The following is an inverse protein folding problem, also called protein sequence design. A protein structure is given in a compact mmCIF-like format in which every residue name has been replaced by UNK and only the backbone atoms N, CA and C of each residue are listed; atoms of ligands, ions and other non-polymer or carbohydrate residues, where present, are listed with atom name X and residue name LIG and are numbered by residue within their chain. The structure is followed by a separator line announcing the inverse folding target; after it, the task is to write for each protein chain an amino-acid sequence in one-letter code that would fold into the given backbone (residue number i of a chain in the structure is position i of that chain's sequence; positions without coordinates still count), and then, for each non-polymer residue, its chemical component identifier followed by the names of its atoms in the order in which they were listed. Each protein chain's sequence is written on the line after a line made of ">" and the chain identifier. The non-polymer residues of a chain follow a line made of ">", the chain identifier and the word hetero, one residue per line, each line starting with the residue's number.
data_IF_667026488091
#
_entry.id   IF_667026488091
#
_cell.length_a   1.000
_cell.length_b   1.000
_cell.length_c   1.000
_cell.angle_alpha   90.00
_cell.angle_beta   90.00
_cell.angle_gamma   90.00
#
_symmetry.space_group_name_H-M   'P 1'
#
loop_
_entity.id
_entity.type
_entity.pdbx_description
1 polymer ?
#
# COMPACT_ATOMS: atom_id res chain seq x y z
N UNK A 1 16.00 -16.81 5.82
CA UNK A 1 16.69 -16.36 6.74
C UNK A 1 17.26 -17.98 7.56
N UNK A 2 18.37 -18.26 7.65
CA UNK A 2 19.27 -19.27 7.80
C UNK A 2 18.98 -19.40 9.23
N UNK A 3 18.29 -18.45 10.18
CA UNK A 3 18.47 -18.39 11.43
C UNK A 3 17.41 -18.42 12.62
N UNK A 4 16.55 -18.64 12.02
CA UNK A 4 14.97 -18.69 12.75
C UNK A 4 14.83 -20.02 13.21
N UNK A 5 14.67 -20.55 14.94
CA UNK A 5 14.57 -22.09 15.17
C UNK A 5 12.72 -22.17 15.35
N UNK A 6 13.28 -23.78 15.32
CA UNK A 6 12.00 -24.40 15.54
C UNK A 6 10.62 -23.49 16.17
N UNK A 7 9.26 -23.24 15.74
CA UNK A 7 8.04 -22.63 16.12
C UNK A 7 8.82 -21.02 16.60
N UNK A 8 9.74 -20.28 16.16
CA UNK A 8 9.67 -18.98 15.94
C UNK A 8 9.23 -17.71 14.70
N UNK A 9 8.24 -18.98 13.89
CA UNK A 9 7.97 -19.07 12.34
C UNK A 9 5.93 -18.34 11.66
N UNK A 10 5.82 -17.53 11.52
CA UNK A 10 4.47 -17.09 10.77
C UNK A 10 4.48 -18.33 9.96
N UNK A 11 3.69 -19.54 10.13
CA UNK A 11 3.23 -20.86 9.18
C UNK A 11 1.65 -20.44 8.89
N UNK A 12 1.74 -20.87 7.52
CA UNK A 12 0.10 -21.15 7.02
C UNK A 12 0.17 -22.94 6.50
N UNK A 13 -1.75 -22.93 6.77
CA UNK A 13 -1.30 -24.35 6.91
C UNK A 13 -2.22 -24.40 5.13
N UNK A 14 -1.98 -25.25 4.64
CA UNK A 14 -2.78 -25.65 2.78
C UNK A 14 -2.71 -26.31 3.13
N UNK A 15 -3.83 -27.34 2.56
CA UNK A 15 -4.41 -28.67 2.34
C UNK A 15 -4.01 -29.38 3.49
N UNK A 16 -3.27 -29.37 4.65
CA UNK A 16 -2.95 -29.87 5.97
C UNK A 16 -1.19 -30.16 5.94
N UNK A 17 -0.70 -29.51 4.82
CA UNK A 17 0.73 -28.70 4.76
C UNK A 17 0.94 -27.59 5.28
N UNK A 18 2.04 -27.63 6.16
CA UNK A 18 2.61 -26.27 6.74
C UNK A 18 3.31 -25.74 5.59
N UNK A 19 3.20 -24.39 6.04
CA UNK A 19 4.24 -23.64 4.34
C UNK A 19 4.85 -22.44 5.45
N UNK A 20 6.17 -22.74 6.00
CA UNK A 20 6.71 -21.51 6.57
C UNK A 20 7.32 -20.35 6.21
N UNK A 21 7.00 -19.36 6.60
CA UNK A 21 7.08 -17.78 5.76
C UNK A 21 8.79 -17.45 6.06
N UNK A 22 9.42 -17.04 4.65
CA UNK A 22 10.71 -16.77 4.98
C UNK A 22 11.06 -15.19 4.90
N UNK A 23 9.61 -14.22 5.18
CA UNK A 23 9.91 -12.91 4.92
C UNK A 23 9.01 -12.46 6.26
N UNK A 24 9.51 -11.53 7.31
CA UNK A 24 8.53 -10.89 7.90
C UNK A 24 7.48 -9.72 7.44
N UNK A 25 6.57 -9.56 8.42
CA UNK A 25 5.25 -8.51 7.86
C UNK A 25 5.79 -7.31 7.90
N UNK A 26 6.18 -6.87 6.72
CA UNK A 26 6.50 -5.61 6.34
C UNK A 26 5.50 -4.89 6.47
N UNK A 27 4.17 -5.05 6.14
CA UNK A 27 2.71 -4.22 6.09
C UNK A 27 1.82 -5.45 6.72
N UNK A 28 0.85 -4.64 7.50
CA UNK A 28 -0.48 -6.05 7.87
C UNK A 28 -1.00 -5.14 7.62
N UNK A 29 -2.14 -5.59 6.87
CA UNK A 29 -3.50 -5.93 6.44
C UNK A 29 -4.16 -6.03 7.65
N UNK A 30 -5.31 -4.84 8.13
CA UNK A 30 -6.34 -5.13 9.40
C UNK A 30 -7.72 -4.82 8.94
N UNK A 31 -8.54 -6.09 8.00
CA UNK A 31 -9.84 -5.84 7.89
C UNK A 31 -10.52 -5.17 8.91
N UNK A 32 -11.60 -3.71 8.92
CA UNK A 32 -12.30 -3.60 10.49
C UNK A 32 -13.56 -3.50 10.66
N UNK A 33 -13.73 -4.01 9.50
CA UNK A 33 -15.42 -4.48 8.61
C UNK A 33 -15.33 -4.94 7.25
N UNK A 34 -16.58 -5.57 6.93
CA UNK A 34 -16.38 -5.95 5.60
C UNK A 34 -17.78 -5.34 5.22
N UNK A 35 -18.33 -4.29 5.97
CA UNK A 35 -19.28 -3.36 5.27
C UNK A 35 -18.63 -1.95 4.81
N UNK A 36 -19.41 -1.98 3.53
CA UNK A 36 -19.00 -0.86 2.58
C UNK A 36 -20.02 0.33 2.12
N UNK A 37 -19.69 1.76 2.20
CA UNK A 37 -20.31 2.44 1.62
C UNK A 37 -20.89 2.77 -0.31
N UNK A 38 -20.31 1.41 -0.77
CA UNK A 38 -20.36 1.32 -2.36
C UNK A 38 -20.53 -0.01 -2.60
N UNK A 39 -21.27 -0.14 -3.50
CA UNK A 39 -21.56 -1.36 -4.01
C UNK A 39 -20.84 -1.31 -5.97
N UNK A 40 -19.67 -1.89 -5.78
CA UNK A 40 -18.71 -1.64 -6.81
C UNK A 40 -18.83 -3.36 -7.71
N UNK A 41 -18.84 -2.82 -8.74
CA UNK A 41 -19.39 -4.23 -9.96
C UNK A 41 -18.01 -4.94 -9.61
N UNK A 42 -17.13 -4.44 -9.41
CA UNK A 42 -15.35 -5.44 -9.43
C UNK A 42 -15.05 -6.13 -7.91
N UNK A 43 -15.62 -5.73 -7.10
CA UNK A 43 -15.45 -5.74 -5.49
C UNK A 43 -15.55 -7.06 -5.17
N UNK A 44 -14.63 -7.97 -4.26
CA UNK A 44 -15.29 -9.42 -3.66
C UNK A 44 -15.32 -9.04 -2.14
N UNK A 45 -15.44 -7.84 -1.49
CA UNK A 45 -15.85 -7.80 -0.48
C UNK A 45 -16.83 -7.08 0.15
N UNK A 46 -17.89 -7.16 -0.06
CA UNK A 46 -19.41 -6.41 0.01
C UNK A 46 -20.27 -7.30 0.73
N UNK A 47 -19.95 -6.67 2.24
CA UNK A 47 -21.03 -7.32 3.14
C UNK A 47 -22.67 -7.26 2.74
N UNK A 48 -22.93 -6.90 1.79
CA UNK A 48 -24.27 -6.64 1.78
C UNK A 48 -24.71 -8.01 0.26
N UNK A 49 -23.65 -8.30 -0.43
CA UNK A 49 -23.93 -9.52 -1.03
C UNK A 49 -23.85 -10.67 -0.72
N UNK A 50 -23.49 -10.66 0.62
CA UNK A 50 -22.72 -12.15 1.32
C UNK A 50 -23.63 -12.12 2.15
N UNK A 51 -24.54 -11.81 2.68
CA UNK A 51 -25.26 -11.68 3.94
C UNK A 51 -25.27 -12.33 5.45
N UNK A 52 -24.19 -11.74 6.01
CA UNK A 52 -22.99 -11.78 6.77
C UNK A 52 -22.71 -10.37 7.12
N UNK A 53 -22.15 -10.25 8.05
CA UNK A 53 -20.97 -9.18 8.56
C UNK A 53 -20.16 -9.32 9.49
N UNK A 54 -18.58 -8.98 9.05
CA UNK A 54 -17.56 -9.25 9.30
C UNK A 54 -16.99 -8.41 9.91
N UNK A 55 -17.14 -8.20 11.52
CA UNK A 55 -16.72 -6.82 12.33
C UNK A 55 -16.04 -6.91 13.58
N UNK A 56 -14.94 -7.02 13.99
CA UNK A 56 -14.31 -7.61 15.11
C UNK A 56 -14.47 -6.20 15.97
N UNK A 57 -14.99 -6.68 17.12
CA UNK A 57 -14.87 -5.34 18.57
C UNK A 57 -13.56 -4.39 18.37
N UNK A 58 -13.33 -3.80 19.10
CA UNK A 58 -11.97 -2.95 19.33
C UNK A 58 -11.12 -3.81 20.48
N UNK A 59 -11.52 -4.39 20.92
CA UNK A 59 -10.76 -5.35 22.09
C UNK A 59 -9.66 -6.47 21.37
N UNK A 60 -10.62 -7.35 20.44
CA UNK A 60 -9.87 -8.30 19.52
C UNK A 60 -9.23 -7.31 18.44
N UNK A 61 -9.52 -6.30 17.82
CA UNK A 61 -8.74 -5.30 16.72
C UNK A 61 -7.42 -4.98 17.47
N UNK A 62 -7.63 -5.03 18.87
CA UNK A 62 -6.27 -4.14 19.91
C UNK A 62 -5.62 -5.66 20.10
N UNK A 63 -5.88 -6.59 19.97
CA UNK A 63 -5.16 -8.35 20.04
C UNK A 63 -4.67 -8.31 18.78
N UNK A 64 -5.22 -8.24 17.82
CA UNK A 64 -4.77 -8.74 16.48
C UNK A 64 -3.27 -7.37 16.30
N UNK A 65 -3.49 -6.48 16.46
CA UNK A 65 -2.63 -5.36 16.77
C UNK A 65 -1.49 -6.18 17.35
N UNK A 66 -1.70 -6.59 18.83
CA UNK A 66 -0.56 -7.15 19.71
C UNK A 66 -0.04 -8.45 18.86
N UNK A 67 -0.20 -9.18 18.78
CA UNK A 67 0.06 -10.26 17.52
C UNK A 67 1.28 -10.02 16.40
N UNK A 68 0.30 -8.60 15.59
CA UNK A 68 1.75 -8.23 14.99
C UNK A 68 2.86 -7.77 15.41
N UNK A 69 3.00 -6.97 16.45
CA UNK A 69 3.70 -6.20 17.47
C UNK A 69 5.12 -7.55 18.15
N UNK A 70 4.18 -8.39 18.57
CA UNK A 70 4.68 -9.73 19.30
C UNK A 70 5.41 -10.39 18.12
N UNK A 71 5.44 -10.44 16.92
CA UNK A 71 6.22 -11.51 15.65
C UNK A 71 7.50 -11.38 16.05
N UNK A 72 8.17 -12.09 15.97
CA UNK A 72 9.49 -12.44 16.06
C UNK A 72 10.56 -12.92 14.50
N UNK A 73 11.76 -12.77 14.52
CA UNK A 73 12.36 -11.88 15.51
C UNK A 73 12.45 -10.38 15.17
N UNK A 74 11.52 -9.80 13.85
CA UNK A 74 11.18 -8.75 13.70
C UNK A 74 9.56 -8.57 13.41
N UNK A 75 9.35 -7.71 14.63
CA UNK A 75 8.02 -7.05 14.76
C UNK A 75 7.89 -5.97 13.92
N UNK A 76 6.29 -6.40 13.54
CA UNK A 76 5.41 -5.34 12.08
C UNK A 76 5.49 -4.00 13.30
N UNK A 77 5.75 -3.20 11.88
CA UNK A 77 5.65 -1.40 12.01
C UNK A 77 4.93 -0.74 11.50
N UNK A 78 4.36 -1.65 9.96
CA UNK A 78 3.48 -0.72 9.57
C UNK A 78 2.39 -1.92 9.24
N UNK A 79 1.16 -0.85 9.55
CA UNK A 79 -0.46 -1.40 9.66
C UNK A 79 -1.02 -0.43 8.68
N UNK A 80 -2.16 -1.16 7.59
CA UNK A 80 -3.25 -0.72 6.84
C UNK A 80 -4.68 -1.29 7.60
N UNK A 81 -5.35 -0.29 7.57
CA UNK A 81 -6.86 -0.42 7.74
C UNK A 81 -7.28 -0.33 6.87
N UNK A 82 -8.24 -1.28 6.60
CA UNK A 82 -8.62 -1.93 5.06
C UNK A 82 -9.94 -2.41 5.86
N UNK A 83 -10.82 -3.55 4.56
CA UNK A 83 -11.89 -4.14 5.27
C UNK A 83 -12.92 -3.75 3.23
N UNK A 84 -14.80 -3.56 3.43
CA UNK A 84 -15.17 -3.23 2.81
C UNK A 84 -14.53 -1.46 2.22
N UNK A 85 -15.02 -0.92 3.77
CA UNK A 85 -14.62 0.52 3.54
C UNK A 85 -14.45 0.98 5.07
N UNK A 86 -12.93 0.78 5.64
CA UNK A 86 -12.94 0.85 6.98
C UNK A 86 -13.26 2.59 7.82
N UNK A 87 -13.71 3.74 7.16
CA UNK A 87 -14.03 4.96 7.34
C UNK A 87 -15.64 4.26 7.70
N UNK A 88 -16.13 3.46 7.84
CA UNK A 88 -17.53 3.06 8.06
C UNK A 88 -17.52 2.24 9.83
N UNK A 89 -16.48 2.26 10.19
CA UNK A 89 -16.05 1.58 11.61
C UNK A 89 -16.54 2.40 12.21
N UNK A 90 -16.91 2.06 13.51
CA UNK A 90 -17.70 3.25 14.13
C UNK A 90 -16.65 3.72 15.09
N UNK A 91 -15.36 2.60 15.65
CA UNK A 91 -14.23 3.21 16.83
C UNK A 91 -13.33 3.47 15.82
N UNK A 92 -13.10 3.76 14.19
CA UNK A 92 -11.84 4.15 13.69
C UNK A 92 -10.56 5.14 14.18
N UNK A 93 -11.33 5.69 14.99
CA UNK A 93 -10.48 7.18 15.07
C UNK A 93 -9.93 6.03 17.02
N UNK A 94 -10.02 5.93 17.19
CA UNK A 94 -9.63 4.99 18.65
C UNK A 94 -8.83 3.58 18.71
N UNK A 95 -8.88 3.26 17.33
CA UNK A 95 -8.09 2.11 16.50
C UNK A 95 -6.81 2.43 16.19
N UNK A 96 -6.77 4.05 15.16
CA UNK A 96 -5.81 4.20 14.67
C UNK A 96 -5.06 5.25 15.81
N UNK A 97 -5.66 5.58 16.96
CA UNK A 97 -4.97 6.15 17.94
C UNK A 97 -3.82 4.88 18.98
N UNK A 98 -5.18 3.84 19.08
CA UNK A 98 -4.27 2.34 19.66
C UNK A 98 -3.18 2.10 18.73
N UNK A 99 -3.33 1.95 17.49
CA UNK A 99 -1.89 1.15 16.97
C UNK A 99 -1.05 2.64 17.06
N UNK A 100 -0.86 3.80 17.06
CA UNK A 100 0.24 4.49 17.66
C UNK A 100 0.80 4.62 19.06
N UNK A 101 -0.29 4.32 19.55
CA UNK A 101 0.06 3.90 21.21
C UNK A 101 1.17 2.66 20.70
N UNK A 102 0.67 1.10 20.02
CA UNK A 102 1.50 0.65 20.02
C UNK A 102 2.49 0.66 19.33
N UNK A 103 3.01 1.74 18.80
CA UNK A 103 3.96 1.89 18.59
C UNK A 103 4.23 1.53 16.56
N UNK A 104 3.29 1.29 15.97
CA UNK A 104 3.08 0.84 14.49
C UNK A 104 3.68 2.14 14.40
N UNK A 105 5.01 2.63 13.27
CA UNK A 105 5.67 3.89 12.64
C UNK A 105 4.64 3.95 11.62
N UNK A 106 4.32 3.17 10.86
CA UNK A 106 3.08 3.81 9.55
C UNK A 106 2.13 3.04 10.12
N UNK A 107 0.65 4.07 10.00
CA UNK A 107 -0.82 3.96 10.23
C UNK A 107 -1.23 4.29 8.69
N UNK A 108 -1.60 3.61 8.08
CA UNK A 108 -2.76 3.68 7.07
C UNK A 108 -4.45 3.57 7.22
N UNK A 109 -4.66 3.81 6.13
CA UNK A 109 -5.76 3.33 5.36
C UNK A 109 -6.15 3.59 4.12
N UNK A 110 -6.52 2.16 3.96
CA UNK A 110 -7.29 1.54 2.48
C UNK A 110 -8.42 2.36 2.40
N UNK A 111 -8.69 3.41 1.34
CA UNK A 111 -10.05 3.59 1.68
C UNK A 111 -10.59 4.53 0.07
N UNK A 112 -11.94 4.32 -0.07
CA UNK A 112 -12.41 4.61 -1.53
C UNK A 112 -12.40 6.60 -1.23
N UNK A 113 -12.36 7.33 -0.58
CA UNK A 113 -12.06 8.65 0.32
C UNK A 113 -13.37 9.29 0.17
N UNK A 114 -14.66 8.58 0.19
CA UNK A 114 -15.96 9.38 0.10
C UNK A 114 -15.87 9.97 1.74
N UNK A 115 -15.86 9.41 2.59
CA UNK A 115 -16.09 10.03 4.10
C UNK A 115 -15.24 11.09 4.40
N UNK A 116 -13.37 10.85 3.93
CA UNK A 116 -12.57 12.05 4.18
C UNK A 116 -12.68 13.51 3.58
N UNK A 117 -13.14 13.32 1.61
CA UNK A 117 -13.86 13.88 1.22
C UNK A 117 -14.69 15.00 1.39
N UNK A 118 -15.79 14.51 2.29
CA UNK A 118 -17.41 14.69 2.35
C UNK A 118 -17.52 15.53 4.00
N UNK A 119 -16.65 14.50 5.02
CA UNK A 119 -16.30 15.17 6.17
C UNK A 119 -14.86 15.20 6.73
N UNK A 120 -14.28 17.13 6.58
CA UNK A 120 -13.17 17.30 7.00
C UNK A 120 -12.99 17.20 8.22
N UNK A 121 -13.62 17.41 9.25
CA UNK A 121 -13.70 16.71 10.67
C UNK A 121 -13.13 15.62 11.07
N UNK A 122 -13.75 14.44 10.32
CA UNK A 122 -13.42 13.07 10.54
C UNK A 122 -11.73 12.86 9.57
N UNK A 123 -11.25 13.52 8.61
CA UNK A 123 -10.08 13.85 8.06
C UNK A 123 -9.34 13.94 9.34
N UNK A 124 -8.72 15.29 9.79
CA UNK A 124 -8.48 16.10 10.81
C UNK A 124 -8.16 15.10 12.30
N UNK A 125 -9.66 14.15 12.53
CA UNK A 125 -9.68 13.71 14.09
C UNK A 125 -8.67 12.26 14.15
N UNK A 126 -8.55 11.50 12.33
CA UNK A 126 -7.84 10.12 12.05
C UNK A 126 -6.35 10.90 12.25
N UNK A 127 -6.20 12.16 11.24
CA UNK A 127 -4.81 12.49 11.47
C UNK A 127 -4.20 12.92 12.97
N UNK A 128 -5.25 13.71 13.74
CA UNK A 128 -4.62 13.72 15.25
C UNK A 128 -4.23 12.54 15.87
N UNK A 129 -4.74 11.31 15.89
CA UNK A 129 -4.79 9.88 16.25
C UNK A 129 -3.65 9.39 15.71
N UNK A 130 -3.23 10.44 14.58
CA UNK A 130 -1.77 9.84 13.98
C UNK A 130 -1.87 8.77 13.00
N UNK A 131 -2.93 8.82 11.71
CA UNK A 131 -3.05 8.16 10.85
C UNK A 131 -1.84 9.27 10.08
N UNK A 132 -0.57 8.15 9.43
CA UNK A 132 -0.13 9.21 8.54
C UNK A 132 -0.71 8.59 6.99
N UNK A 133 -0.81 8.01 6.70
CA UNK A 133 -0.76 7.89 5.07
C UNK A 133 -2.15 7.21 4.49
N UNK A 134 -3.36 7.86 3.76
CA UNK A 134 -3.84 7.67 2.91
C UNK A 134 -3.90 6.97 1.85
N UNK A 135 -4.01 5.77 1.68
CA UNK A 135 -4.30 4.47 0.63
C UNK A 135 -5.34 4.87 -0.14
N UNK A 136 -4.88 5.67 -0.89
CA UNK A 136 -6.67 6.20 -1.58
C UNK A 136 -6.26 5.14 -2.69
N UNK A 137 -7.81 5.31 -2.90
CA UNK A 137 -8.48 3.87 -4.24
C UNK A 137 -8.31 5.03 -5.36
N UNK A 138 -7.93 5.14 -6.37
CA UNK A 138 -7.84 5.83 -7.63
C UNK A 138 -7.56 5.41 -8.77
N UNK A 139 -8.77 4.83 -9.37
CA UNK A 139 -8.81 3.85 -10.73
C UNK A 139 -8.15 4.69 -11.73
N UNK A 140 -8.73 6.02 -11.93
CA UNK A 140 -8.59 6.93 -13.22
C UNK A 140 -8.99 8.45 -13.05
N UNK A 141 -9.24 9.43 -14.01
CA UNK A 141 -8.68 10.66 -14.16
C UNK A 141 -10.60 11.24 -14.56
N UNK A 142 -10.92 10.12 -15.55
CA UNK A 142 -12.26 10.06 -15.45
C UNK A 142 -13.38 9.52 -14.95
N UNK A 143 -14.41 9.85 -15.03
CA UNK A 143 -15.77 9.69 -14.42
C UNK A 143 -16.30 8.25 -14.95
N UNK A 144 -16.27 7.94 -16.62
CA UNK A 144 -16.58 7.03 -16.87
C UNK A 144 -15.75 5.22 -16.43
N UNK A 145 -14.44 5.97 -16.16
CA UNK A 145 -13.56 4.41 -15.62
C UNK A 145 -14.47 4.28 -14.49
N UNK A 146 -14.51 5.00 -13.25
CA UNK A 146 -15.01 4.75 -12.35
C UNK A 146 -16.56 4.56 -12.49
N UNK A 147 -17.02 4.85 -13.07
CA UNK A 147 -18.93 4.24 -13.28
C UNK A 147 -18.22 2.53 -13.51
N UNK A 148 -17.97 1.83 -14.38
CA UNK A 148 -17.34 0.82 -14.94
C UNK A 148 -17.13 -0.21 -14.16
N UNK A 149 -15.55 0.59 -13.06
CA UNK A 149 -15.14 -0.12 -11.59
C UNK A 149 -15.77 -0.09 -11.14
N UNK A 150 -16.37 1.12 -10.13
CA UNK A 150 -16.78 1.25 -8.86
C UNK A 150 -18.81 1.23 -8.54
N UNK A 151 -19.21 1.54 -10.21
CA UNK A 151 -20.39 1.68 -10.22
C UNK A 151 -20.83 3.40 -9.86
N UNK A 152 -19.97 3.79 -9.80
CA UNK A 152 -20.18 5.55 -9.33
C UNK A 152 -19.45 6.74 -10.03
N UNK A 153 -19.68 7.72 -10.20
CA UNK A 153 -19.25 9.05 -10.22
C UNK A 153 -18.01 9.08 -8.78
N UNK A 154 -16.57 9.19 -9.04
CA UNK A 154 -15.71 9.16 -7.86
C UNK A 154 -14.62 10.26 -7.91
N UNK A 155 -14.31 10.85 -8.88
CA UNK A 155 -13.38 11.66 -9.52
C UNK A 155 -13.10 12.76 -8.38
N UNK A 156 -14.21 13.30 -8.58
CA UNK A 156 -14.77 15.18 -7.74
C UNK A 156 -13.86 14.30 -6.14
N UNK A 157 -14.23 12.68 -5.64
CA UNK A 157 -13.75 12.66 -4.42
C UNK A 157 -12.74 12.73 -4.14
N UNK A 158 -11.89 11.64 -5.07
CA UNK A 158 -10.53 12.13 -4.92
C UNK A 158 -10.16 13.34 -4.80
N UNK A 159 -10.52 14.69 -5.79
CA UNK A 159 -9.82 16.05 -5.60
C UNK A 159 -10.20 16.32 -4.36
N UNK A 160 -11.12 16.39 -3.59
CA UNK A 160 -11.77 16.25 -2.42
C UNK A 160 -10.82 16.03 -1.49
N UNK A 161 -10.79 14.83 -1.50
CA UNK A 161 -9.57 14.06 -0.40
C UNK A 161 -8.41 14.91 -0.41
N UNK A 162 -7.93 15.32 -1.24
CA UNK A 162 -6.37 15.87 -1.82
C UNK A 162 -6.49 17.20 -1.10
N UNK A 163 -8.06 18.01 -1.53
CA UNK A 163 -8.04 19.77 -0.74
C UNK A 163 -7.57 19.58 0.27
N UNK A 164 -8.61 18.68 0.48
CA UNK A 164 -8.95 18.30 2.34
C UNK A 164 -7.42 18.06 3.43
N UNK A 165 -6.92 16.79 2.62
CA UNK A 165 -5.50 17.37 3.01
C UNK A 165 -4.11 18.51 3.26
N UNK A 166 -4.67 19.14 2.17
CA UNK A 166 -3.94 20.06 1.67
C UNK A 166 -4.63 21.51 3.13
N UNK A 167 -5.40 21.63 3.07
CA UNK A 167 -6.28 22.34 3.68
C UNK A 167 -5.55 21.77 5.44
N UNK A 168 -5.56 20.68 5.63
CA UNK A 168 -5.05 20.42 6.48
C UNK A 168 -3.76 20.54 7.40
N UNK A 169 -2.55 20.41 6.23
CA UNK A 169 -1.50 20.62 6.46
C UNK A 169 -1.39 22.18 6.61
N UNK A 170 -2.29 23.10 5.54
CA UNK A 170 -1.95 24.71 5.62
C UNK A 170 -2.05 25.50 7.51
N UNK A 171 -3.17 24.45 8.18
CA UNK A 171 -4.03 24.70 9.55
C UNK A 171 -2.76 24.19 10.32
N UNK A 172 -2.29 22.86 10.08
CA UNK A 172 -1.30 22.36 11.27
C UNK A 172 -0.04 22.20 11.09
N UNK A 173 0.30 22.25 9.83
CA UNK A 173 2.18 21.94 9.29
C UNK A 173 2.24 20.74 9.06
N UNK A 174 0.72 19.68 8.99
CA UNK A 174 1.10 18.33 8.90
C UNK A 174 -0.46 17.79 8.59
N UNK A 175 -0.38 16.75 7.42
CA UNK A 175 -1.19 16.03 7.24
C UNK A 175 -0.58 14.43 6.88
N UNK A 176 -1.73 13.48 7.14
CA UNK A 176 -1.42 12.25 6.12
C UNK A 176 -1.32 12.36 5.06
N UNK A 177 0.17 11.89 3.97
CA UNK A 177 0.01 11.31 3.22
C UNK A 177 -0.68 10.59 1.91
N UNK A 178 -0.80 11.37 0.83
CA UNK A 178 -1.44 10.10 -0.06
C UNK A 178 -0.38 9.43 -0.83
N UNK A 179 -1.09 7.95 -0.81
CA UNK A 179 -0.63 6.78 -2.37
C UNK A 179 -1.63 6.91 -2.75
N UNK A 180 -1.72 7.05 -4.15
CA UNK A 180 -2.62 6.92 -5.24
C UNK A 180 -2.16 5.25 -5.38
N UNK A 181 -3.69 4.24 -5.45
CA UNK A 181 -3.97 2.71 -5.86
C UNK A 181 -4.78 3.10 -6.90
N UNK A 182 -3.89 2.76 -7.91
CA UNK A 182 -4.67 2.20 -9.15
C UNK A 182 -4.91 1.05 -9.23
N UNK A 183 -6.05 0.49 -9.59
CA UNK A 183 -6.73 -0.66 -10.03
C UNK A 183 -6.66 -1.11 -11.63
N UNK A 184 -5.59 -1.04 -12.15
CA UNK A 184 -4.86 -1.40 -13.68
C UNK A 184 -5.55 -2.61 -14.26
N UNK A 185 -6.41 -2.54 -15.51
CA UNK A 185 -7.15 -3.52 -15.99
C UNK A 185 -6.95 -3.00 -17.58
N UNK A 186 -6.21 -3.97 -18.11
CA UNK A 186 -6.38 -3.54 -19.64
C UNK A 186 -7.59 -3.12 -20.61
N UNK A 187 -7.52 -2.51 -21.29
CA UNK A 187 -9.13 -2.01 -22.12
C UNK A 187 -9.77 -1.11 -20.97
N UNK A 188 -9.32 -1.10 -20.37
CA UNK A 188 -10.30 0.27 -19.23
C UNK A 188 -9.93 1.52 -18.78
N UNK A 189 -8.90 1.52 -18.12
CA UNK A 189 -7.76 2.41 -17.85
C UNK A 189 -6.25 2.28 -17.69
N UNK A 190 -5.74 1.45 -18.69
CA UNK A 190 -4.71 1.54 -19.10
C UNK A 190 -3.40 2.28 -19.81
N UNK A 191 -4.57 3.03 -20.78
CA UNK A 191 -4.31 4.30 -21.42
C UNK A 191 -4.26 5.68 -20.34
N UNK A 192 -4.85 5.75 -19.33
CA UNK A 192 -4.41 6.90 -18.15
C UNK A 192 -3.30 6.56 -17.41
N UNK A 193 -2.64 5.97 -17.81
CA UNK A 193 -1.03 5.42 -16.66
C UNK A 193 -0.42 6.29 -16.84
N UNK A 194 0.28 6.73 -17.88
CA UNK A 194 0.79 8.32 -17.75
C UNK A 194 0.26 9.23 -17.06
N UNK A 195 -0.86 9.62 -17.34
CA UNK A 195 -1.84 9.97 -16.91
C UNK A 195 -1.85 10.51 -15.55
N UNK A 196 -1.68 9.91 -14.75
CA UNK A 196 -2.16 9.72 -13.91
C UNK A 196 -0.93 9.76 -12.71
N UNK A 197 0.42 9.71 -13.66
CA UNK A 197 1.90 9.72 -13.05
C UNK A 197 1.83 10.92 -12.86
N UNK A 198 1.34 11.87 -14.09
CA UNK A 198 1.37 13.47 -14.29
C UNK A 198 0.75 13.96 -12.81
N UNK A 199 -0.47 13.64 -12.98
CA UNK A 199 -1.58 13.86 -12.03
C UNK A 199 -1.10 13.90 -10.59
N UNK A 200 -0.12 12.68 -10.31
CA UNK A 200 0.29 12.66 -8.54
C UNK A 200 1.44 13.81 -8.73
N UNK A 201 2.32 13.77 -9.46
CA UNK A 201 3.07 15.08 -10.06
C UNK A 201 2.79 16.23 -9.54
N UNK A 202 1.75 16.87 -10.34
CA UNK A 202 1.24 18.09 -9.81
C UNK A 202 0.30 17.85 -8.62
N UNK A 203 -0.28 17.11 -7.37
CA UNK A 203 -0.37 17.57 -6.41
C UNK A 203 0.91 16.68 -5.57
N UNK A 204 1.97 16.56 -5.59
CA UNK A 204 2.92 16.65 -4.67
C UNK A 204 3.32 16.84 -3.73
N UNK A 205 2.71 18.15 -3.57
CA UNK A 205 2.67 18.71 -1.82
C UNK A 205 1.82 17.72 -1.05
N UNK A 206 0.80 16.81 -1.29
CA UNK A 206 0.19 16.04 -0.45
C UNK A 206 0.54 14.21 -0.88
N UNK A 207 0.43 14.32 -1.84
CA UNK A 207 0.64 13.18 -2.97
C UNK A 207 1.94 12.59 -2.84
N UNK A 208 2.59 11.32 -1.97
CA UNK A 208 3.84 10.95 -1.95
C UNK A 208 4.27 9.99 -2.78
N UNK A 209 2.98 9.11 -3.67
CA UNK A 209 3.51 7.99 -4.66
C UNK A 209 2.07 7.34 -5.03
N UNK A 210 2.28 6.87 -6.38
CA UNK A 210 1.26 6.11 -7.06
C UNK A 210 1.90 4.40 -7.09
N UNK A 211 0.75 3.55 -6.69
CA UNK A 211 1.10 2.10 -6.57
C UNK A 211 -0.18 1.98 -7.64
N UNK A 212 0.70 1.11 -8.78
CA UNK A 212 -0.06 0.82 -10.04
C UNK A 212 -0.36 -0.99 -9.16
N UNK A 213 -1.75 -1.61 -9.00
CA UNK A 213 -1.94 -2.85 -9.03
C UNK A 213 -2.93 -3.65 -10.39
N UNK A 214 -2.24 -3.94 -10.95
CA UNK A 214 -2.71 -4.81 -11.75
C UNK A 214 -3.90 -5.65 -11.48
N UNK A 215 -4.90 -6.20 -11.75
CA UNK A 215 -6.14 -6.50 -11.44
C UNK A 215 -5.76 -8.20 -10.86
N UNK A 216 -6.37 -8.99 -9.89
CA UNK A 216 -5.99 -9.99 -9.71
C UNK A 216 -7.56 -10.66 -10.30
N UNK A 217 -7.92 -11.62 -10.92
CA UNK A 217 -9.21 -11.85 -11.19
C UNK A 217 -9.69 -13.31 -10.28
N UNK A 218 -10.45 -12.60 -9.34
CA UNK A 218 -10.29 -13.69 -8.32
C UNK A 218 -12.62 -14.13 -8.21
N UNK A 219 -12.98 -15.27 -8.17
CA UNK A 219 -14.46 -15.42 -8.12
C UNK A 219 -14.89 -15.82 -9.44
N UNK A 220 -16.37 -15.66 -10.14
CA UNK A 220 -16.92 -15.83 -11.07
C UNK A 220 -16.47 -15.51 -12.80
N UNK A 221 -15.35 -15.46 -12.89
CA UNK A 221 -14.39 -14.48 -14.18
C UNK A 221 -14.17 -15.88 -15.26
N UNK A 222 -14.60 -15.71 -16.62
CA UNK A 222 -14.33 -16.55 -17.54
C UNK A 222 -12.42 -15.96 -17.79
N UNK A 223 -12.06 -17.24 -18.37
CA UNK A 223 -10.79 -17.42 -18.82
C UNK A 223 -10.73 -15.83 -20.26
N UNK A 224 -12.06 -15.94 -20.87
CA UNK A 224 -11.54 -14.61 -21.86
C UNK A 224 -11.37 -13.90 -20.52
N UNK A 225 -12.32 -13.19 -20.03
CA UNK A 225 -11.95 -11.74 -19.15
C UNK A 225 -10.84 -11.54 -18.69
N UNK A 226 -10.52 -12.94 -18.34
CA UNK A 226 -9.14 -13.17 -17.64
C UNK A 226 -7.65 -12.34 -19.00
N UNK A 227 -7.98 -13.30 -19.90
CA UNK A 227 -7.36 -12.81 -20.67
C UNK A 227 -7.19 -11.36 -21.60
N UNK A 228 -8.41 -11.26 -21.59
CA UNK A 228 -8.29 -9.54 -22.31
C UNK A 228 -8.23 -8.69 -21.38
N UNK A 229 -8.64 -8.93 -19.97
CA UNK A 229 -8.46 -7.48 -19.22
C UNK A 229 -7.09 -7.61 -18.35
N UNK A 230 -6.31 -8.47 -18.60
CA UNK A 230 -4.82 -8.87 -17.81
C UNK A 230 -3.50 -8.00 -18.43
N UNK A 231 -2.40 -6.79 -17.42
CA UNK A 231 -2.10 -6.13 -17.22
C UNK A 231 -1.02 -6.70 -16.65
N UNK A 232 0.31 -6.98 -17.03
CA UNK A 232 1.28 -7.24 -16.43
C UNK A 232 2.18 -5.97 -15.89
N UNK A 233 3.26 -6.13 -14.68
CA UNK A 233 4.20 -5.21 -13.97
C UNK A 233 4.82 -4.57 -15.45
N UNK A 234 5.30 -5.28 -16.26
CA UNK A 234 5.87 -4.71 -17.54
C UNK A 234 5.26 -3.92 -18.49
N UNK A 235 3.67 -4.48 -18.84
CA UNK A 235 3.46 -3.27 -19.46
C UNK A 235 3.14 -2.15 -18.60
N UNK A 236 2.69 -1.87 -17.23
CA UNK A 236 2.74 -0.35 -16.56
C UNK A 236 3.86 -0.01 -16.78
N UNK A 237 5.18 -0.26 -16.84
CA UNK A 237 6.60 -0.16 -17.11
C UNK A 237 6.64 1.03 -17.91
N UNK A 238 6.38 -0.51 -19.14
CA UNK A 238 6.47 0.04 -21.10
C UNK A 238 5.50 1.35 -20.74
N UNK A 239 4.21 1.54 -20.49
CA UNK A 239 3.29 2.01 -20.78
C UNK A 239 4.04 4.32 -19.65
N UNK A 240 4.76 3.69 -18.73
CA UNK A 240 4.91 4.98 -18.18
C UNK A 240 6.17 5.49 -18.73
N UNK A 241 6.83 4.36 -19.33
CA UNK A 241 7.75 4.82 -20.20
C UNK A 241 7.41 5.55 -21.45
N UNK A 242 6.70 5.36 -22.36
CA UNK A 242 6.05 5.28 -23.35
C UNK A 242 5.36 6.78 -23.23
N UNK A 243 4.39 6.94 -22.19
CA UNK A 243 3.65 7.79 -22.35
C UNK A 243 3.98 9.36 -21.55
N UNK A 244 4.95 8.56 -20.92
CA UNK A 244 6.00 10.13 -20.08
C UNK A 244 7.04 10.73 -20.29
N UNK A 245 7.44 9.75 -20.87
CA UNK A 245 9.32 9.43 -21.44
C UNK A 245 10.32 9.92 -20.50
N UNK A 246 9.63 9.84 -19.02
CA UNK A 246 10.55 10.44 -17.63
C UNK A 246 11.38 8.73 -17.54
N UNK A 247 11.00 7.61 -17.88
CA UNK A 247 11.90 6.57 -17.55
C UNK A 247 11.96 5.96 -18.94
N UNK A 248 13.15 4.82 -18.92
CA UNK A 248 13.20 3.84 -19.68
C UNK A 248 13.02 2.44 -18.93
N UNK A 249 13.06 1.54 -19.76
CA UNK A 249 12.60 -0.13 -18.84
C UNK A 249 13.85 -0.13 -17.88
N UNK A 250 15.03 0.40 -18.12
CA UNK A 250 16.06 -0.14 -17.10
C UNK A 250 15.71 0.61 -15.80
N UNK A 251 15.60 1.76 -15.27
CA UNK A 251 15.03 2.47 -14.62
C UNK A 251 13.91 1.66 -13.47
N UNK A 252 14.01 0.83 -13.74
CA UNK A 252 12.82 0.02 -12.84
C UNK A 252 13.04 -1.93 -12.39
N UNK A 253 13.21 -1.52 -10.90
CA UNK A 253 14.15 -2.97 -10.17
C UNK A 253 12.62 -3.22 -9.45
N UNK A 254 13.18 -5.00 -8.91
CA UNK A 254 12.17 -5.60 -8.51
C UNK A 254 12.08 -5.12 -7.14
N UNK A 255 10.89 -5.01 -6.25
CA UNK A 255 11.33 -5.06 -4.99
C UNK A 255 12.61 -5.00 -3.58
N UNK A 256 12.48 -6.40 -4.15
CA UNK A 256 13.71 -7.50 -3.33
C UNK A 256 15.25 -6.15 -3.15
N UNK A 257 15.61 -5.71 -4.40
CA UNK A 257 16.80 -5.24 -4.41
C UNK A 257 16.91 -4.01 -3.40
N UNK A 258 15.99 -3.52 -2.70
CA UNK A 258 16.16 -2.72 -1.60
C UNK A 258 16.51 -3.51 -0.08
N UNK A 259 17.01 -5.08 -0.47
CA UNK A 259 17.05 -5.94 0.86
C UNK A 259 18.37 -5.57 1.51
N UNK A 260 19.42 -5.95 0.92
CA UNK A 260 20.15 -5.40 0.91
C UNK A 260 20.95 -4.04 1.91
N UNK A 261 20.06 -2.95 1.27
CA UNK A 261 20.12 -2.11 2.20
C UNK A 261 20.00 -1.84 3.97
N UNK A 262 18.38 -3.01 3.99
CA UNK A 262 17.92 -3.46 4.94
C UNK A 262 18.83 -4.25 6.08
N UNK A 263 19.55 -5.00 4.97
CA UNK A 263 20.09 -5.96 5.71
C UNK A 263 21.40 -5.49 6.41
N UNK A 264 22.38 -4.36 5.63
CA UNK A 264 23.48 -3.89 6.17
C UNK A 264 23.31 -2.71 7.54
N UNK A 265 21.57 -2.38 7.02
CA UNK A 265 20.94 -1.43 8.49
C UNK A 265 21.07 -2.64 9.96
N UNK A 266 20.72 -3.20 9.67
CA UNK A 266 20.66 -4.45 10.73
C UNK A 266 21.84 -4.62 10.97
N UNK A 267 22.98 -5.37 10.33
CA UNK A 267 24.41 -5.58 11.04
C UNK A 267 24.28 -3.98 11.97
N UNK A 268 24.82 -2.92 11.34
CA UNK A 268 25.51 -2.20 11.45
C UNK A 268 24.82 -1.30 12.97
N UNK A 269 23.39 -1.68 12.98
CA UNK A 269 22.93 -1.15 14.59
C UNK A 269 22.51 -2.55 15.41
N UNK A 270 22.75 -3.30 15.29
CA UNK A 270 22.55 -4.77 15.91
C UNK A 270 21.30 -5.07 16.27
N UNK A 271 20.14 -4.65 15.61
CA UNK A 271 18.86 -4.99 15.47
C UNK A 271 18.61 -5.45 14.06
N UNK A 272 17.89 -6.49 14.30
CA UNK A 272 16.85 -6.81 13.56
C UNK A 272 15.38 -6.00 11.94
N UNK A 273 15.76 -5.11 11.37
CA UNK A 273 15.06 -4.54 10.57
C UNK A 273 14.11 -5.17 9.45
N UNK A 274 13.07 -4.38 9.45
CA UNK A 274 12.20 -5.08 8.34
C UNK A 274 13.04 -5.33 6.77
N UNK A 275 12.99 -6.09 6.37
CA UNK A 275 13.73 -6.63 5.16
C UNK A 275 12.69 -6.92 4.30
N UNK A 276 13.04 -6.51 2.76
CA UNK A 276 12.08 -6.62 1.84
C UNK A 276 12.33 -7.61 0.68
N UNK A 277 12.90 -9.34 0.99
CA UNK A 277 12.87 -9.99 0.91
C UNK A 277 12.16 -10.77 0.08
N UNK A 278 11.10 -9.73 -0.41
CA UNK A 278 9.59 -10.71 -1.68
C UNK A 278 10.48 -11.31 -2.70
N UNK A 279 9.72 -12.16 -3.46
CA UNK A 279 9.58 -12.53 -4.50
C UNK A 279 9.78 -11.53 -5.51
N UNK A 280 11.21 -11.81 -6.54
CA UNK A 280 10.65 -10.48 -7.55
C UNK A 280 9.20 -10.03 -8.48
N UNK A 281 9.05 -11.30 -8.89
CA UNK A 281 7.98 -11.39 -9.71
C UNK A 281 6.39 -10.78 -9.14
N UNK A 282 6.73 -10.40 -7.55
CA UNK A 282 5.34 -9.56 -6.58
C UNK A 282 5.45 -7.86 -7.34
N UNK A 283 6.30 -7.21 -7.31
CA UNK A 283 6.34 -5.84 -7.28
C UNK A 283 7.39 -4.98 -8.00
N UNK A 284 7.28 -4.22 -8.85
CA UNK A 284 8.39 -3.18 -9.70
C UNK A 284 8.00 -2.04 -8.81
N UNK A 285 9.74 -1.15 -8.93
CA UNK A 285 9.32 0.11 -8.54
C UNK A 285 9.92 1.25 -8.68
N UNK A 286 10.46 2.39 -9.06
CA UNK A 286 11.41 3.26 -9.06
C UNK A 286 10.78 4.40 -8.07
N UNK A 287 11.92 5.31 -8.13
CA UNK A 287 11.97 6.31 -7.43
C UNK A 287 12.16 7.67 -8.21
N UNK A 288 11.26 9.01 -8.56
CA UNK A 288 11.48 9.79 -8.95
C UNK A 288 11.92 11.30 -8.25
N UNK A 289 13.30 11.82 -8.62
CA UNK A 289 13.41 13.38 -7.84
C UNK A 289 12.69 14.32 -8.93
N UNK A 290 11.65 15.16 -8.41
CA UNK A 290 10.93 15.55 -8.59
C UNK A 290 11.36 17.41 -8.14
N UNK A 291 11.59 18.37 -9.65
CA UNK A 291 12.26 19.64 -9.15
C UNK A 291 10.91 20.27 -7.84
N UNK A 292 10.96 21.95 -7.62
CA UNK A 292 10.07 22.20 -6.67
C UNK A 292 9.13 22.82 -7.73
N UNK A 293 9.01 23.06 -9.09
CA UNK A 293 8.45 23.82 -9.94
C UNK A 293 7.62 22.25 -10.64
N UNK A 294 8.07 21.25 -10.46
CA UNK A 294 7.58 20.13 -11.29
C UNK A 294 7.63 19.72 -12.69
N UNK A 295 8.61 20.85 -12.88
CA UNK A 295 9.11 20.89 -14.90
C UNK A 295 10.00 19.87 -15.06
N UNK A 296 11.08 19.20 -13.87
CA UNK A 296 11.83 18.32 -13.63
C UNK A 296 11.41 16.93 -13.38
N UNK A 297 11.76 15.67 -13.99
CA UNK A 297 11.35 14.43 -13.13
C UNK A 297 12.73 13.35 -13.73
N UNK A 298 13.18 13.13 -13.11
CA UNK A 298 14.29 12.62 -13.12
C UNK A 298 14.03 11.07 -12.46
N UNK A 299 14.38 10.05 -12.94
CA UNK A 299 14.20 8.71 -11.52
C UNK A 299 15.80 8.53 -11.05
N UNK A 300 15.59 7.63 -10.11
CA UNK A 300 16.89 7.16 -9.65
C UNK A 300 17.87 6.76 -10.12
N UNK A 301 17.73 5.71 -11.04
CA UNK A 301 18.56 4.69 -11.65
C UNK A 301 19.57 5.56 -13.07
N UNK A 302 18.62 6.90 -13.66
CA UNK A 302 19.68 7.67 -14.79
C UNK A 302 20.85 8.61 -14.50
N UNK A 303 20.67 8.31 -12.72
CA UNK A 303 21.88 9.15 -12.11
C UNK A 303 22.83 8.58 -10.77
N UNK A 304 22.26 7.24 -10.88
CA UNK A 304 22.65 6.07 -9.64
C UNK A 304 22.66 4.75 -10.30
N UNK A 305 23.99 4.34 -10.69
CA UNK A 305 24.58 2.87 -10.73
C UNK A 305 23.89 1.74 -9.71
N UNK A 306 21.89 2.01 -10.08
CA UNK A 306 21.52 0.65 -8.34
C UNK A 306 22.50 -0.53 -7.96
N UNK A 307 22.57 -1.23 -9.30
CA UNK A 307 23.26 -2.52 -9.22
C UNK A 307 24.49 -3.04 -8.55
N UNK A 308 25.27 -1.96 -8.98
CA UNK A 308 26.53 -1.69 -8.78
C UNK A 308 26.41 -0.95 -7.31
N UNK A 309 25.72 -0.64 -6.76
CA UNK A 309 25.62 -0.65 -5.13
C UNK A 309 24.93 -0.89 -4.39
N UNK A 310 23.77 -1.88 -4.99
CA UNK A 310 23.35 -3.06 -4.07
C UNK A 310 24.07 -4.46 -3.94
N UNK A 311 24.70 -4.62 -4.92
CA UNK A 311 25.68 -5.68 -5.05
C UNK A 311 27.44 -5.56 -4.12
N UNK A 312 27.69 -4.08 -4.37
CA UNK A 312 29.29 -3.85 -3.33
C UNK A 312 27.95 -3.31 -2.18
N UNK A 313 27.07 -3.16 -1.45
CA UNK A 313 26.35 -3.17 -0.69
C UNK A 313 26.71 -4.83 0.40
N UNK A 314 26.22 -5.34 -0.32
CA UNK A 314 26.04 -6.96 -0.21
C UNK A 314 27.56 -7.57 -0.05
N UNK A 315 28.74 -6.95 -0.61
CA UNK A 315 29.88 -7.31 -0.37
C UNK A 315 30.82 -6.97 1.07
N UNK A 316 30.03 -5.18 1.49
CA UNK A 316 30.69 -4.60 2.73
C UNK A 316 29.81 -5.19 3.55
N UNK A 317 28.43 -5.74 3.44
CA UNK A 317 27.31 -5.75 4.42
C UNK A 317 28.22 -7.77 4.84
N UNK A 318 28.73 -8.73 4.46
CA UNK A 318 29.69 -9.97 4.86
C UNK A 318 31.07 -9.58 5.61
N UNK A 319 31.50 -8.10 4.75
CA UNK A 319 33.03 -7.92 5.34
C UNK A 319 32.35 -7.34 6.99
N UNK A 320 31.34 -6.56 7.05
CA UNK A 320 31.01 -6.00 8.50
C UNK A 320 30.34 -6.49 9.82
N UNK A 321 29.75 -8.00 9.03
CA UNK A 321 29.20 -9.00 10.33
C UNK A 321 30.67 -9.90 10.81
N UNK A 322 31.66 -9.86 10.26
CA UNK A 322 32.89 -10.61 10.97
C UNK A 322 33.57 -9.29 11.54
N UNK A 323 33.08 -7.99 11.63
CA UNK A 323 33.60 -6.73 12.26
C UNK A 323 33.57 -6.90 13.78
N UNK A 324 34.19 -6.50 14.58
CA UNK A 324 34.10 -6.33 15.84
C UNK A 324 33.71 -4.86 15.88
N UNK A 325 33.84 -3.70 15.33
CA UNK A 325 33.19 -2.43 15.27
C UNK A 325 32.87 -2.67 13.47
N UNK A 326 31.15 -2.78 13.87
CA UNK A 326 30.56 -2.85 12.31
C UNK A 326 30.38 -1.28 11.80
N UNK A 327 30.03 -0.36 12.78
CA UNK A 327 29.71 0.68 12.25
C UNK A 327 31.24 1.66 11.14
N UNK A 328 32.61 1.04 11.58
CA UNK A 328 33.82 1.42 10.76
C UNK A 328 33.23 1.29 9.11
N UNK A 329 32.50 0.12 8.70
CA UNK A 329 32.38 0.08 7.39
C UNK A 329 31.24 1.26 6.77
N UNK A 330 30.56 2.15 7.47
CA UNK A 330 29.77 3.21 6.92
C UNK A 330 30.79 4.13 6.07
N UNK A 331 32.40 4.23 6.16
CA UNK A 331 32.43 5.09 5.25
C UNK A 331 32.80 3.88 4.11
N UNK A 332 33.33 2.51 3.96
CA UNK A 332 33.04 2.09 3.21
C UNK A 332 31.85 2.08 2.46
N UNK A 333 30.81 2.19 2.75
CA UNK A 333 29.15 2.26 1.79
C UNK A 333 29.42 3.66 1.38
N UNK A 334 29.83 4.80 2.36
CA UNK A 334 29.69 6.25 1.69
C UNK A 334 31.04 6.17 1.07
N UNK A 335 31.81 5.82 0.34
CA UNK A 335 32.30 5.70 -0.94
C UNK A 335 32.11 4.68 -2.27
N UNK A 336 31.38 3.99 -1.44
CA UNK A 336 30.67 3.06 -2.62
C UNK A 336 29.21 3.91 -3.35
N UNK A 337 28.57 4.57 -2.70
CA UNK A 337 27.45 5.55 -2.55
C UNK A 337 28.26 6.45 -3.98
N UNK A 338 29.42 7.45 -3.78
CA UNK A 338 29.77 7.99 -4.15
C UNK A 338 30.18 7.79 -5.47
N UNK A 339 30.77 6.60 -5.65
CA UNK A 339 31.19 5.75 -6.71
C UNK A 339 29.59 5.58 -8.06
N UNK A 340 29.28 5.20 -7.47
CA UNK A 340 27.49 4.88 -7.73
C UNK A 340 27.12 6.00 -8.62
N UNK A 341 27.53 7.26 -8.25
CA UNK A 341 26.65 8.41 -8.49
C UNK A 341 27.26 9.02 -10.35
N UNK A 342 26.45 9.47 -10.73
CA UNK A 342 26.54 10.03 -12.11
C UNK A 342 26.63 11.62 -11.99
N UNK A 343 27.51 12.23 -12.14
CA UNK A 343 27.59 13.48 -11.49
C UNK A 343 27.04 14.51 -12.28
N UNK A 344 27.22 14.23 -13.59
CA UNK A 344 26.97 14.94 -14.80
C UNK A 344 25.36 14.51 -14.96
N UNK A 345 24.67 13.65 -14.74
CA UNK A 345 22.93 13.76 -14.71
C UNK A 345 22.08 13.46 -13.74
N UNK A 346 23.20 13.73 -12.40
CA UNK A 346 22.31 14.48 -11.15
C UNK A 346 21.27 15.54 -11.84
N UNK A 347 20.25 15.74 -10.07
CA UNK A 347 19.09 16.80 -10.58
C UNK A 347 20.20 18.27 -10.02
N UNK A 348 20.02 19.37 -10.54
CA UNK A 348 20.26 20.26 -10.60
C UNK A 348 20.39 21.18 -9.16
N UNK A 349 21.41 21.34 -8.31
CA UNK A 349 21.40 21.91 -7.18
C UNK A 349 21.27 21.07 -6.29
N UNK A 350 21.25 19.85 -6.53
CA UNK A 350 21.49 18.27 -5.50
C UNK A 350 22.92 18.09 -5.10
N UNK A 351 23.78 18.32 -4.24
CA UNK A 351 24.97 18.01 -3.99
C UNK A 351 24.70 16.92 -3.62
N UNK A 352 25.92 15.61 -3.95
CA UNK A 352 26.24 14.62 -3.14
C UNK A 352 26.21 14.40 -2.03
N UNK A 353 26.66 15.30 -1.11
CA UNK A 353 26.07 14.88 0.66
C UNK A 353 25.19 15.03 0.93
N UNK A 354 23.81 15.92 0.23
CA UNK A 354 22.55 16.47 0.20
C UNK A 354 22.11 15.03 -0.35
N UNK A 355 21.77 14.29 -1.18
CA UNK A 355 22.05 13.32 -1.41
C UNK A 355 21.83 12.14 -0.53
N UNK A 356 23.39 11.86 0.13
CA UNK A 356 23.94 11.07 0.64
C UNK A 356 23.08 11.35 1.89
N UNK A 357 22.72 12.52 2.92
CA UNK A 357 21.75 12.67 3.78
C UNK A 357 20.19 12.33 3.84
N UNK A 358 19.59 12.55 2.08
CA UNK A 358 18.67 12.31 1.64
C UNK A 358 18.33 10.73 2.35
N UNK A 359 19.12 10.12 1.66
CA UNK A 359 19.36 8.64 1.52
C UNK A 359 19.52 7.96 3.12
N UNK A 360 20.72 8.24 3.94
CA UNK A 360 20.62 8.06 5.08
C UNK A 360 19.76 8.87 5.98
N UNK A 361 18.69 9.70 5.78
CA UNK A 361 18.12 10.32 6.79
C UNK A 361 17.03 9.49 6.64
N UNK A 362 16.17 9.40 5.33
CA UNK A 362 15.28 7.83 5.09
C UNK A 362 15.74 6.57 5.96
N UNK A 363 16.57 6.03 6.57
CA UNK A 363 16.95 5.39 7.20
C UNK A 363 17.11 6.12 8.84
N UNK A 364 16.82 7.07 9.32
CA UNK A 364 16.96 7.61 10.53
C UNK A 364 15.92 8.32 11.00
N UNK A 365 15.52 8.10 12.65
CA UNK A 365 13.85 8.57 12.83
C UNK A 365 14.01 10.26 12.22
N UNK A 366 15.21 10.84 12.11
CA UNK A 366 15.22 12.33 11.56
C UNK A 366 14.60 12.61 10.09
N UNK A 367 14.29 12.28 9.77
CA UNK A 367 13.56 11.61 8.15
C UNK A 367 13.05 13.36 7.78
N UNK A 368 12.17 13.55 8.98
CA UNK A 368 11.44 15.40 8.37
C UNK A 368 12.16 16.27 8.36
N UNK A 369 13.72 16.76 9.54
CA UNK A 369 13.74 17.81 8.90
C UNK A 369 14.68 18.36 8.09
N UNK A 370 15.28 17.10 7.50
CA UNK A 370 16.46 16.51 6.43
C UNK A 370 15.93 17.48 5.05
N UNK A 371 14.86 17.26 4.77
CA UNK A 371 13.91 17.58 3.50
C UNK A 371 14.16 18.82 3.38
N UNK A 372 13.71 19.96 4.38
CA UNK A 372 12.58 21.19 4.23
C UNK A 372 13.75 22.26 3.67
N UNK A 373 15.26 22.01 3.07
CA UNK A 373 16.32 22.60 2.75
C UNK A 373 16.12 22.25 0.93
N UNK A 374 15.50 21.42 0.58
CA UNK A 374 15.67 20.03 -0.47
C UNK A 374 14.69 20.68 -1.65
N UNK A 375 15.40 21.37 -2.53
CA UNK A 375 14.38 22.15 -3.71
C UNK A 375 13.87 20.61 -4.71
N UNK A 376 14.18 19.52 -4.27
CA UNK A 376 13.35 18.23 -4.74
C UNK A 376 12.11 17.55 -4.00
N UNK A 377 10.98 17.02 -4.59
CA UNK A 377 10.29 15.93 -3.85
C UNK A 377 11.01 14.59 -4.38
N UNK A 378 11.10 13.86 -3.66
CA UNK A 378 11.36 12.50 -3.83
C UNK A 378 9.75 11.75 -4.22
N UNK A 379 9.26 11.10 -5.11
CA UNK A 379 7.97 10.49 -5.17
C UNK A 379 8.34 8.75 -5.86
N UNK A 380 7.73 7.80 -4.82
CA UNK A 380 7.66 6.48 -5.14
C UNK A 380 7.14 6.17 -6.34
N UNK A 381 7.14 5.56 -7.10
CA UNK A 381 6.09 4.61 -8.59
C UNK A 381 6.40 3.64 -8.49
N UNK A 382 5.57 2.58 -7.64
CA UNK A 382 5.45 1.02 -8.30
C UNK A 382 4.65 0.36 -8.92
N UNK A 383 4.40 -1.03 -9.08
CA UNK A 383 3.65 -1.94 -9.31
C UNK A 383 3.49 -2.89 -8.51
N UNK A 384 2.17 -3.56 -8.04
CA UNK A 384 2.36 -4.46 -7.62
C UNK A 384 1.15 -5.56 -7.71
N UNK A 385 1.52 -6.91 -8.20
CA UNK A 385 0.81 -7.72 -8.92
C UNK A 385 0.26 -8.92 -7.90
N UNK A 386 -1.26 -8.75 -7.86
CA UNK A 386 -1.15 -9.72 -6.81
C UNK A 386 -1.83 -10.76 -7.81
N UNK A 387 -1.72 -12.30 -7.09
CA UNK A 387 -1.99 -13.65 -7.64
C UNK A 387 -3.18 -13.80 -7.72
N UNK A 388 -3.75 -14.56 -8.86
CA UNK A 388 -4.58 -15.33 -9.04
C UNK A 388 -4.80 -16.99 -9.58
N UNK A 389 -5.90 -17.67 -10.12
CA UNK A 389 -5.35 -18.87 -10.02
C UNK A 389 -4.99 -19.30 -11.23
N UNK A 390 -4.92 -18.18 -11.75
CA UNK A 390 -3.72 -18.35 -13.64
C UNK A 390 -2.37 -17.84 -13.16
N UNK A 391 -2.16 -17.45 -12.40
CA UNK A 391 -0.67 -17.33 -11.90
C UNK A 391 -0.19 -17.66 -10.20
N UNK A 392 -0.68 -18.75 -9.67
CA UNK A 392 -0.48 -18.97 -8.45
C UNK A 392 1.11 -19.13 -8.04
N UNK A 393 1.41 -19.12 -7.35
CA UNK A 393 2.80 -19.31 -7.08
C UNK A 393 3.30 -19.53 -5.05
N UNK A 394 3.59 -20.99 -5.22
CA UNK A 394 3.58 -21.28 -3.66
C UNK A 394 5.02 -20.19 -3.14
N UNK A 395 5.97 -19.96 -4.12
CA UNK A 395 7.22 -19.64 -3.49
C UNK A 395 7.00 -17.74 -3.29
N UNK A 396 5.91 -17.19 -4.27
CA UNK A 396 5.19 -15.98 -4.21
C UNK A 396 4.59 -15.77 -2.41
N UNK A 397 3.63 -16.71 -2.38
CA UNK A 397 3.60 -16.89 -1.07
C UNK A 397 4.67 -16.98 0.13
N UNK A 398 5.28 -17.92 -0.02
CA UNK A 398 5.82 -18.11 1.41
C UNK A 398 7.43 -17.14 1.23
N UNK A 399 7.05 -16.11 0.46
CA UNK A 399 7.86 -15.22 0.23
C UNK A 399 7.14 -13.50 0.46
N UNK A 400 5.77 -13.80 1.04
CA UNK A 400 5.01 -12.26 0.89
C UNK A 400 5.76 -11.74 2.32
N UNK A 401 5.45 -10.40 2.22
CA UNK A 401 5.77 -9.34 3.42
C UNK A 401 4.47 -8.68 3.43
N UNK A 402 3.45 -8.42 2.88
CA UNK A 402 1.83 -8.62 3.12
C UNK A 402 1.23 -9.30 3.36
N UNK A 403 0.66 -9.19 4.70
CA UNK A 403 -0.16 -10.21 5.48
C UNK A 403 -1.46 -9.68 5.99
N UNK A 404 -2.36 -10.46 5.97
CA UNK A 404 -3.73 -9.80 7.20
C UNK A 404 -3.60 -10.84 8.24
N UNK A 405 -4.01 -10.00 9.53
CA UNK A 405 -4.06 -10.35 10.76
C UNK A 405 -5.47 -10.73 11.11
N UNK A 406 -5.88 -12.14 11.34
CA UNK A 406 -7.41 -12.38 11.42
C UNK A 406 -7.94 -12.38 13.18
N UNK A 407 -8.99 -12.13 13.42
CA UNK A 407 -9.44 -12.46 14.58
C UNK A 407 -9.00 -13.64 15.95
N UNK A 408 -8.63 -14.54 14.97
CA UNK A 408 -8.16 -15.79 15.98
C UNK A 408 -6.43 -15.51 16.07
N UNK A 409 -5.75 -14.24 15.53
CA UNK A 409 -4.57 -13.54 15.47
C UNK A 409 -3.48 -14.88 14.51
N UNK A 410 -4.21 -15.09 13.65
CA UNK A 410 -3.10 -15.80 12.38
C UNK A 410 -2.79 -14.70 11.34
N UNK A 411 -1.74 -15.04 11.38
CA UNK A 411 -1.04 -13.87 10.05
C UNK A 411 -1.02 -14.83 8.65
N UNK A 412 -1.55 -14.31 7.73
CA UNK A 412 -1.76 -15.23 6.74
C UNK A 412 -1.18 -14.06 5.14
N UNK A 413 -0.41 -14.37 4.38
CA UNK A 413 0.14 -13.57 3.16
C UNK A 413 -0.95 -13.27 2.65
N UNK A 414 -0.91 -11.99 1.87
CA UNK A 414 -2.09 -11.73 1.28
C UNK A 414 -2.65 -12.13 -0.04
N UNK A 415 -1.80 -13.01 -0.45
CA UNK A 415 -2.29 -13.85 -1.93
C UNK A 415 -2.77 -15.25 -1.30
N UNK A 416 -2.82 -15.53 -0.23
CA UNK A 416 -3.57 -16.78 0.11
C UNK A 416 -4.64 -16.47 1.05
N UNK A 417 -4.41 -15.24 1.82
CA UNK A 417 -5.57 -14.69 2.05
C UNK A 417 -6.97 -14.32 1.03
N UNK A 418 -6.93 -13.88 -0.12
CA UNK A 418 -7.69 -13.15 -0.86
C UNK A 418 -7.99 -14.21 -1.85
N UNK A 419 -6.82 -14.93 -2.58
CA UNK A 419 -6.57 -15.36 -4.24
C UNK A 419 -6.07 -17.01 -3.49
N UNK A 420 -6.34 -17.97 -4.34
CA UNK A 420 -6.09 -19.50 -4.60
C UNK A 420 -6.66 -20.08 -3.63
N UNK A 421 -6.39 -19.96 -2.59
CA UNK A 421 -7.06 -20.99 -1.51
C UNK A 421 -8.32 -20.50 -0.54
N UNK A 422 -7.81 -18.99 -0.93
CA UNK A 422 -9.21 -17.93 -0.52
C UNK A 422 -9.26 -18.50 0.85
N UNK A 423 -8.39 -17.90 2.07
CA UNK A 423 -8.75 -18.59 3.39
C UNK A 423 -9.38 -17.24 4.12
N UNK A 424 -9.95 -16.31 3.10
CA UNK A 424 -10.80 -15.00 3.97
C UNK A 424 -11.99 -15.82 3.96
N UNK A 425 -12.32 -16.64 3.13
CA UNK A 425 -14.17 -17.60 3.23
C UNK A 425 -14.07 -17.98 4.52
N UNK A 426 -13.03 -18.54 4.99
CA UNK A 426 -13.19 -19.59 6.31
C UNK A 426 -13.03 -18.53 7.24
N UNK A 427 -12.19 -17.36 7.07
CA UNK A 427 -12.30 -16.46 8.39
C UNK A 427 -13.30 -15.88 8.54
N UNK A 428 -14.31 -15.35 7.59
CA UNK A 428 -15.21 -14.23 7.54
C UNK A 428 -16.42 -15.31 8.12
N UNK A 429 -16.65 -17.09 7.35
CA UNK A 429 -17.52 -17.54 8.01
C UNK A 429 -17.29 -18.23 9.35
N UNK A 430 -15.97 -18.11 9.91
CA UNK A 430 -15.71 -18.29 11.41
C UNK A 430 -16.05 -16.99 12.76
N UNK A 431 -16.09 -15.55 12.01
CA UNK A 431 -15.68 -14.66 13.06
C UNK A 431 -17.10 -14.01 12.53
N UNK A 432 -18.00 -13.91 11.24
CA UNK A 432 -18.99 -13.03 11.14
C UNK A 432 -20.21 -13.30 12.04
N UNK A 433 -21.10 -12.15 11.99
CA UNK A 433 -22.80 -13.14 12.35
C UNK A 433 -24.01 -12.51 11.00
N UNK A 434 -24.66 -13.56 11.88
CA UNK A 434 -25.63 -13.07 10.15
C UNK A 434 -26.03 -11.57 10.23
N UNK A 435 -26.20 -11.12 8.77
CA UNK A 435 -27.10 -9.75 8.87
C UNK A 435 -28.09 -9.43 9.46
N UNK A 436 -29.22 -10.12 9.63
CA UNK A 436 -29.99 -9.95 10.71
C UNK A 436 -29.90 -9.78 12.09
N UNK A 437 -29.11 -10.44 12.68
CA UNK A 437 -28.73 -10.38 14.14
C UNK A 437 -27.88 -9.11 14.41
N UNK A 438 -27.13 -8.84 13.18
CA UNK A 438 -26.49 -7.71 13.30
C UNK A 438 -27.33 -6.34 13.22
N UNK A 439 -28.34 -6.43 12.42
CA UNK A 439 -29.54 -5.50 12.72
C UNK A 439 -30.13 -5.08 13.52
N UNK A 440 -30.50 -6.43 14.46
CA UNK A 440 -30.76 -6.37 15.79
C UNK A 440 -30.18 -5.50 17.17
N UNK A 441 -28.60 -6.06 16.41
CA UNK A 441 -27.98 -5.40 17.61
C UNK A 441 -27.79 -3.79 17.24
N UNK A 442 -27.55 -3.92 16.30
CA UNK A 442 -27.10 -2.13 15.92
C UNK A 442 -28.23 -1.88 14.96
N UNK A 443 -29.58 -1.94 15.78
CA UNK A 443 -30.60 -1.07 14.94
C UNK A 443 -30.69 0.55 14.65
N UNK A 444 -30.05 1.17 16.01
CA UNK A 444 -30.00 2.60 15.99
C UNK A 444 -29.14 3.29 14.96
N UNK A 445 -28.18 2.01 14.46
CA UNK A 445 -26.87 2.80 13.63
C UNK A 445 -27.26 2.02 12.63
N UNK A 446 -28.31 1.07 12.30
CA UNK A 446 -28.62 0.84 11.20
C UNK A 446 -29.41 1.62 10.22
N UNK A 447 -30.51 2.06 11.15
CA UNK A 447 -31.46 2.90 10.67
C UNK A 447 -31.10 4.52 10.25
N UNK A 448 -29.67 4.81 10.76
CA UNK A 448 -29.06 5.88 11.06
C UNK A 448 -28.03 5.77 9.08
N UNK A 449 -27.75 4.87 8.88
CA UNK A 449 -27.03 4.80 7.70
C UNK A 449 -28.34 4.36 6.58
N UNK A 450 -28.87 3.65 6.93
CA UNK A 450 -29.94 3.30 5.73
C UNK A 450 -30.32 4.70 5.23
N UNK A 451 -30.95 5.51 6.33
CA UNK A 451 -31.29 6.58 6.29
C UNK A 451 -30.25 7.94 5.68
N UNK A 452 -29.00 7.92 6.06
CA UNK A 452 -28.28 8.44 5.45
C UNK A 452 -27.51 7.74 3.95
N UNK A 453 -27.88 6.86 3.09
CA UNK A 453 -27.59 6.23 2.34
C UNK A 453 -29.04 6.37 1.55
N UNK A 454 -30.04 6.54 1.70
CA UNK A 454 -31.03 7.13 0.91
C UNK A 454 -30.92 8.42 0.90
N UNK A 455 -30.57 9.43 1.64
CA UNK A 455 -30.64 10.50 1.78
C UNK A 455 -29.16 10.99 0.47
N UNK A 456 -28.12 10.60 1.10
CA UNK A 456 -26.93 10.98 0.31
C UNK A 456 -26.52 10.32 -1.08
N UNK A 457 -26.73 8.81 -1.04
CA UNK A 457 -26.47 7.82 -2.08
C UNK A 457 -27.56 7.34 -2.71
N UNK A 458 -28.07 7.75 -3.37
CA UNK A 458 -29.57 7.03 -3.92
C UNK A 458 -29.14 5.96 -4.72
N UNK A 459 -29.10 4.77 -4.43
CA UNK A 459 -29.05 3.25 -5.46
C UNK A 459 -29.66 3.82 -6.84
N UNK A 460 -29.30 4.23 -7.60
CA UNK A 460 -29.84 4.39 -8.97
C UNK A 460 -30.10 2.83 -9.23
N UNK A 461 -31.69 2.40 -9.44
CA UNK A 461 -31.48 0.66 -10.08
C UNK A 461 -31.58 0.80 -11.42
N UNK A 462 -31.00 -0.47 -11.29
CA UNK A 462 -30.46 -0.63 -12.91
C UNK A 462 -31.15 -0.63 -13.76
N UNK A 463 -32.10 -0.20 -13.75
CA UNK A 463 -33.60 -0.66 -14.07
C UNK A 463 -34.18 0.63 -14.38
N UNK A 464 -34.11 1.96 -14.46
CA UNK A 464 -34.26 2.79 -14.64
C UNK A 464 -33.46 3.95 -15.88
N UNK A 465 -33.08 2.71 -16.80
CA UNK A 465 -33.60 3.38 -18.16
C UNK A 465 -34.20 3.58 -18.14
N UNK A 466 -35.21 5.01 -18.24
CA UNK A 466 -36.62 4.75 -19.27
C UNK A 466 -36.57 4.52 -20.48
N UNK A 467 -37.40 3.86 -21.68
CA UNK A 467 -37.32 3.47 -22.68
C UNK A 467 -37.61 4.44 -23.77
N UNK A 468 -36.98 5.20 -24.79
CA UNK A 468 -37.07 6.07 -25.10
C UNK A 468 -38.51 6.38 -25.85
N UNK A 469 -39.26 7.73 -25.37
CA UNK A 469 -40.57 7.68 -25.58
C UNK A 469 -40.67 7.73 -26.96
N UNK A 470 -41.33 7.30 -27.45
CA UNK A 470 -41.76 6.91 -29.15
C UNK A 470 -41.84 8.37 -29.35
#
# INVERSE_FOLDING_TARGET
>A
DETLKEGENVHVFVDGHRLDMMSPTALANLDLTNRCNMKCPICFANAMDCGYVYEPDFDTVCKMMDALRNEKPIACTAIQFSGGEPTVYPKLVEVIAAAKEKKFAQVQIATNGIVFSKNYEKLKECAQAGLNTIYLQFDGLEDDIYMRSRGRKMMSVKEGVIENCRKLRQETGHSPSIVLVVTTVMGLNDHEIGAILKFAIKNRDVVRGVNYQPVAFTGRVTNEEVSQGRITLTDVAKRICEDTGYTTMDDWYPVPTVAGISNYASIILGQNKITFPTHPHCGLATYFFISEDGSKVIPLPSFMKVEEFVKGLDEIAAIAEKKKFKKLTALKVRKLLLQCLIEEKMPEGLTKNGLISTLLGIMSKKSKDTLAGFSWGMMYVGAMHFQDHYNYDFERVKRCSIHYVTPDCRIIPFCAYNSGIELRQEVEKKFSISLSEWKEKNKAEYDQTVGEIKKNYPIVPKDEEEAPKE
#
